data_IF_903838205140
#
_entry.id   IF_903838205140
#
_cell.length_a   1.000
_cell.length_b   1.000
_cell.length_c   1.000
_cell.angle_alpha   90.00
_cell.angle_beta   90.00
_cell.angle_gamma   90.00
#
_symmetry.space_group_name_H-M   'P 1'
#
loop_
_entity.id
_entity.type
_entity.pdbx_description
1 polymer ?
#
# COMPACT_ATOMS: atom_id res chain seq x y z
N UNK A 1 -13.74 51.70 16.51
CA UNK A 1 -14.29 50.90 17.13
C UNK A 1 -14.02 49.82 15.58
N UNK A 2 -13.07 49.27 16.14
CA UNK A 2 -12.88 47.76 14.99
C UNK A 2 -13.42 46.88 15.70
N UNK A 3 -14.31 46.06 15.32
CA UNK A 3 -15.03 45.07 15.67
C UNK A 3 -14.18 43.96 15.02
N UNK A 4 -13.41 43.00 15.70
CA UNK A 4 -12.64 41.86 15.41
C UNK A 4 -13.76 40.44 15.41
N UNK A 5 -14.08 40.13 14.30
CA UNK A 5 -14.63 39.11 14.17
C UNK A 5 -13.67 37.71 14.70
N UNK A 6 -13.67 37.12 15.92
CA UNK A 6 -13.43 35.93 16.23
C UNK A 6 -14.28 34.94 15.62
N UNK A 7 -13.85 34.12 14.68
CA UNK A 7 -14.36 33.01 13.98
C UNK A 7 -13.97 32.16 15.32
N UNK A 8 -14.68 31.30 16.02
CA UNK A 8 -14.36 30.07 16.56
C UNK A 8 -14.61 29.17 16.08
N UNK A 9 -13.17 28.50 15.28
CA UNK A 9 -13.64 26.96 15.13
C UNK A 9 -13.87 26.39 16.05
N UNK A 10 -15.19 25.48 15.98
CA UNK A 10 -15.94 24.52 17.07
C UNK A 10 -14.71 23.52 16.33
N UNK A 11 -13.35 23.40 17.55
CA UNK A 11 -12.73 21.79 17.29
C UNK A 11 -13.92 20.48 17.61
N UNK A 12 -14.45 20.41 17.34
CA UNK A 12 -15.12 18.93 17.81
C UNK A 12 -14.23 17.97 18.42
N UNK A 13 -14.16 17.48 19.32
CA UNK A 13 -13.39 16.48 19.97
C UNK A 13 -13.63 15.58 19.79
N UNK A 14 -12.99 15.45 18.63
CA UNK A 14 -12.59 13.77 18.29
C UNK A 14 -12.41 12.82 18.53
N UNK A 15 -13.01 11.98 19.06
CA UNK A 15 -12.57 10.99 20.22
C UNK A 15 -11.38 10.14 19.59
N UNK A 16 -10.27 10.34 20.50
CA UNK A 16 -8.72 9.74 20.06
C UNK A 16 -9.02 8.73 19.69
N UNK A 17 -9.90 7.66 19.70
CA UNK A 17 -9.94 6.12 19.69
C UNK A 17 -10.81 6.06 18.30
N UNK A 18 -11.14 7.41 17.02
CA UNK A 18 -11.40 7.29 15.84
C UNK A 18 -10.18 7.77 15.32
N UNK A 19 -9.32 7.95 15.43
CA UNK A 19 -8.14 8.48 14.57
C UNK A 19 -7.26 7.25 14.01
N UNK A 20 -7.03 6.93 12.82
CA UNK A 20 -6.48 6.23 12.46
C UNK A 20 -4.55 6.70 12.80
N UNK A 21 -3.93 5.54 12.83
CA UNK A 21 -2.39 6.33 12.77
C UNK A 21 -1.70 6.06 11.88
N UNK A 22 -1.13 7.02 11.24
CA UNK A 22 -0.17 7.14 10.21
C UNK A 22 1.21 7.17 10.57
N UNK A 23 1.61 6.27 9.94
CA UNK A 23 3.38 6.02 9.64
C UNK A 23 4.37 6.04 8.45
N UNK A 24 4.97 6.86 8.18
CA UNK A 24 6.14 7.51 6.98
C UNK A 24 7.12 6.60 6.91
N UNK A 25 7.11 5.40 6.29
CA UNK A 25 8.59 5.23 5.97
C UNK A 25 9.72 5.98 5.13
N UNK A 26 10.28 6.28 5.61
CA UNK A 26 11.44 6.82 4.92
C UNK A 26 13.01 6.44 5.41
N UNK A 27 13.87 6.36 3.88
CA UNK A 27 15.22 6.04 3.98
C UNK A 27 15.98 7.38 4.51
N UNK A 28 16.54 7.28 5.43
CA UNK A 28 17.60 8.55 6.45
C UNK A 28 18.08 9.40 5.46
N UNK A 29 18.76 9.12 4.45
CA UNK A 29 19.51 9.53 3.26
C UNK A 29 18.25 10.67 2.18
N UNK A 30 17.32 10.01 2.22
CA UNK A 30 16.10 10.81 1.65
C UNK A 30 15.06 12.21 1.81
N UNK A 31 16.22 12.80 2.93
CA UNK A 31 15.49 14.37 4.13
C UNK A 31 14.82 14.89 3.08
N UNK A 32 14.99 14.87 1.45
CA UNK A 32 14.10 15.53 0.59
C UNK A 32 12.83 15.12 0.39
N UNK A 33 12.67 14.26 -0.02
CA UNK A 33 11.12 13.02 0.09
C UNK A 33 10.44 13.23 1.22
N UNK A 34 11.31 13.20 2.66
CA UNK A 34 10.55 13.17 4.09
C UNK A 34 10.14 14.76 4.06
N UNK A 35 11.20 16.00 3.91
CA UNK A 35 10.71 16.95 3.75
C UNK A 35 8.83 17.46 2.84
N UNK A 36 9.03 17.02 2.37
CA UNK A 36 7.78 16.60 0.93
C UNK A 36 6.93 16.55 1.69
N UNK A 37 6.96 14.80 1.87
CA UNK A 37 5.50 14.01 2.39
C UNK A 37 4.77 14.77 3.63
N UNK A 38 6.10 15.52 4.49
CA UNK A 38 5.71 15.95 5.85
C UNK A 38 4.98 17.04 5.80
N UNK A 39 5.82 18.14 4.85
CA UNK A 39 4.63 19.12 5.09
C UNK A 39 3.26 18.82 4.27
N UNK A 40 2.94 18.48 3.61
CA UNK A 40 1.68 17.60 2.89
C UNK A 40 0.65 17.25 3.71
N UNK A 41 1.28 16.42 5.20
CA UNK A 41 0.48 15.72 6.12
C UNK A 41 0.53 16.82 7.19
N UNK A 42 1.20 18.13 7.35
CA UNK A 42 1.43 19.00 7.83
C UNK A 42 0.29 19.98 7.56
N UNK A 43 0.00 20.34 6.08
CA UNK A 43 -1.23 20.44 5.54
C UNK A 43 -2.36 20.57 6.13
N UNK A 44 -2.49 18.84 5.55
CA UNK A 44 -3.84 18.00 5.88
C UNK A 44 -3.89 18.43 7.19
N UNK A 45 -3.47 18.67 7.82
CA UNK A 45 -3.46 18.73 9.68
C UNK A 45 -3.52 17.37 10.25
N UNK A 46 -2.96 16.29 9.30
CA UNK A 46 -2.79 14.65 9.98
C UNK A 46 -1.51 14.68 10.83
N UNK A 47 -1.73 14.03 11.89
CA UNK A 47 -0.29 13.87 13.23
C UNK A 47 0.01 12.26 12.42
N UNK A 48 1.17 12.12 12.08
CA UNK A 48 2.10 11.11 11.69
C UNK A 48 3.27 10.62 12.47
N UNK A 49 3.59 9.67 12.63
CA UNK A 49 5.29 8.89 12.82
C UNK A 49 6.35 8.18 12.02
N UNK A 50 7.68 8.92 11.80
CA UNK A 50 8.33 8.31 11.04
C UNK A 50 8.69 6.69 11.42
N UNK A 51 9.00 6.16 10.15
CA UNK A 51 9.52 4.97 10.47
C UNK A 51 10.50 5.30 9.72
N UNK A 52 11.83 4.29 10.31
CA UNK A 52 13.35 4.74 9.23
C UNK A 52 13.54 3.30 8.80
N UNK A 53 13.60 3.88 7.61
CA UNK A 53 13.63 2.36 6.47
C UNK A 53 14.79 1.69 5.99
N UNK A 54 15.00 0.56 6.33
CA UNK A 54 16.16 -0.26 5.93
C UNK A 54 16.84 -0.10 4.51
N UNK A 55 18.08 0.12 4.65
CA UNK A 55 18.72 0.47 3.44
C UNK A 55 18.96 -0.73 2.99
N UNK A 56 18.46 -1.17 1.86
CA UNK A 56 18.83 -2.61 1.53
C UNK A 56 20.13 -3.06 0.73
N UNK A 57 20.96 -1.42 0.99
CA UNK A 57 21.94 -1.88 0.21
C UNK A 57 23.21 -1.84 1.20
N UNK A 58 22.99 -1.51 2.54
CA UNK A 58 23.77 -1.32 3.56
C UNK A 58 23.68 -2.47 4.71
N UNK A 59 22.63 -3.08 4.44
CA UNK A 59 22.44 -3.93 5.81
C UNK A 59 21.99 -5.67 5.35
N UNK A 60 22.82 -6.46 4.66
CA UNK A 60 22.23 -7.74 3.80
C UNK A 60 22.17 -8.38 4.76
N UNK A 61 23.23 -8.57 5.82
CA UNK A 61 22.92 -9.83 6.92
C UNK A 61 21.50 -9.73 7.15
N UNK A 62 20.58 -8.89 8.29
CA UNK A 62 19.53 -8.70 8.65
C UNK A 62 18.38 -9.20 7.23
N UNK A 63 18.52 -8.75 6.50
CA UNK A 63 17.92 -8.75 5.13
C UNK A 63 17.32 -10.46 4.74
N UNK A 64 18.47 -11.00 4.80
CA UNK A 64 18.59 -12.16 4.41
C UNK A 64 17.57 -13.16 5.33
N UNK A 65 17.75 -12.71 6.57
CA UNK A 65 16.11 -13.61 7.01
C UNK A 65 15.05 -13.45 7.14
N UNK A 66 14.73 -11.96 6.11
CA UNK A 66 13.33 -11.83 5.82
C UNK A 66 12.70 -12.37 4.53
N UNK A 67 14.05 -12.03 3.87
CA UNK A 67 13.74 -12.02 2.16
C UNK A 67 14.42 -12.88 1.44
N UNK A 68 14.42 -13.88 0.34
CA UNK A 68 15.31 -14.52 -0.64
C UNK A 68 15.70 -13.53 -1.67
N UNK A 69 17.03 -14.06 -1.78
CA UNK A 69 17.38 -13.70 -3.04
C UNK A 69 16.75 -13.95 -4.30
N UNK A 70 16.04 -14.53 -4.54
CA UNK A 70 15.68 -15.45 -5.75
C UNK A 70 14.16 -15.83 -4.83
N UNK A 71 13.00 -15.84 -5.79
CA UNK A 71 12.22 -16.03 -5.80
C UNK A 71 11.32 -16.59 -7.19
N UNK A 72 9.44 -16.73 -6.83
CA UNK A 72 9.12 -17.45 -7.61
C UNK A 72 8.92 -16.61 -9.92
N UNK A 73 9.01 -15.40 -9.13
CA UNK A 73 8.64 -14.14 -10.21
C UNK A 73 10.37 -13.73 -10.85
N UNK A 74 11.38 -14.01 -10.02
CA UNK A 74 12.91 -13.66 -10.49
C UNK A 74 13.58 -12.85 -8.91
N UNK A 75 14.87 -12.44 -9.47
CA UNK A 75 15.20 -12.16 -8.53
C UNK A 75 14.90 -10.69 -7.30
N UNK A 76 14.75 -10.59 -6.25
CA UNK A 76 15.35 -9.46 -5.45
C UNK A 76 16.47 -8.80 -5.00
N UNK A 77 15.65 -7.30 -5.94
CA UNK A 77 16.72 -6.69 -5.77
C UNK A 77 17.16 -5.71 -4.19
N UNK A 78 18.16 -5.64 -3.37
CA UNK A 78 18.57 -4.98 -2.34
C UNK A 78 17.91 -4.35 -1.85
N UNK A 79 16.86 -3.26 -2.64
CA UNK A 79 15.90 -1.93 -2.43
C UNK A 79 14.49 -3.15 -2.41
N UNK A 80 14.43 -3.55 -3.29
CA UNK A 80 13.25 -4.75 -2.84
C UNK A 80 13.25 -5.11 -1.37
N UNK A 81 14.25 -5.55 -1.02
CA UNK A 81 14.82 -6.22 0.44
C UNK A 81 14.46 -5.90 1.14
N UNK A 82 15.04 -4.19 1.41
CA UNK A 82 14.92 -3.19 2.35
C UNK A 82 13.66 -2.61 2.46
N UNK A 83 13.03 -2.40 1.30
CA UNK A 83 11.26 -2.07 1.22
C UNK A 83 10.55 -3.50 2.17
N UNK A 84 10.91 -4.70 2.04
CA UNK A 84 10.14 -6.18 2.76
C UNK A 84 10.31 -6.00 3.87
N UNK A 85 11.71 -5.51 4.69
CA UNK A 85 11.95 -5.08 6.06
C UNK A 85 11.78 -3.89 6.87
N UNK A 86 11.41 -2.65 5.82
CA UNK A 86 11.16 -1.43 6.43
C UNK A 86 9.43 -1.60 7.26
N UNK A 87 8.67 -2.30 6.57
CA UNK A 87 7.24 -3.21 6.26
C UNK A 87 6.86 -3.89 7.33
N UNK A 88 7.56 -4.68 7.59
CA UNK A 88 7.84 -5.61 8.63
C UNK A 88 8.28 -4.98 10.00
N UNK A 89 8.93 -3.52 10.25
CA UNK A 89 9.10 -2.96 11.32
C UNK A 89 7.51 -1.99 11.33
N UNK A 90 7.06 -2.12 10.37
CA UNK A 90 5.46 -1.30 10.17
C UNK A 90 4.49 -2.15 11.10
N UNK A 91 4.72 -3.13 10.45
CA UNK A 91 4.03 -4.62 10.80
C UNK A 91 3.83 -4.60 12.39
N UNK A 92 5.61 -5.07 12.93
CA UNK A 92 5.70 -4.99 14.43
C UNK A 92 4.69 -3.77 15.18
N UNK A 93 5.26 -2.69 14.64
CA UNK A 93 4.59 -1.51 15.42
C UNK A 93 3.08 -1.25 15.73
N UNK A 94 2.44 -2.06 14.72
CA UNK A 94 1.06 -1.78 14.53
C UNK A 94 0.72 -3.10 15.75
N UNK A 95 1.00 -3.97 15.96
CA UNK A 95 0.95 -5.04 17.15
C UNK A 95 1.60 -4.33 18.60
N UNK A 96 2.59 -3.86 18.31
CA UNK A 96 3.30 -2.96 20.01
C UNK A 96 2.13 -2.08 20.47
N UNK A 97 1.71 -1.23 18.90
CA UNK A 97 1.14 0.12 19.55
C UNK A 97 -0.18 -0.75 20.00
N UNK A 98 -0.55 -1.74 19.99
CA UNK A 98 -2.04 -2.33 20.47
C UNK A 98 -3.04 -1.67 19.64
N UNK A 99 -2.92 -0.93 18.28
CA UNK A 99 -3.94 -0.58 17.68
C UNK A 99 -4.63 -1.32 16.89
N UNK A 100 -6.04 -1.12 16.52
CA UNK A 100 -6.98 -2.18 15.47
C UNK A 100 -6.70 -1.80 14.00
N UNK A 101 -6.25 -0.41 13.71
CA UNK A 101 -5.94 -0.45 11.90
C UNK A 101 -4.54 0.53 12.12
N UNK A 102 -4.01 0.76 11.28
CA UNK A 102 -2.94 1.59 10.85
C UNK A 102 -2.77 1.81 9.46
N UNK A 103 -2.16 3.02 8.99
CA UNK A 103 -2.18 3.39 7.68
C UNK A 103 -0.33 3.88 7.75
N UNK A 104 -0.08 2.91 6.71
CA UNK A 104 1.66 3.48 6.22
C UNK A 104 1.47 4.38 5.12
N UNK A 105 2.78 4.93 4.73
CA UNK A 105 2.61 5.48 3.72
C UNK A 105 4.16 5.19 2.93
N UNK A 106 4.70 5.35 1.77
CA UNK A 106 5.97 5.14 1.63
C UNK A 106 6.62 6.76 1.15
N UNK A 107 7.59 7.54 1.32
CA UNK A 107 7.87 8.91 0.95
C UNK A 107 8.03 9.60 -0.05
N UNK A 108 7.99 8.19 -1.19
CA UNK A 108 7.54 8.91 -2.68
C UNK A 108 5.80 8.99 -3.30
N UNK A 109 5.10 9.09 -2.31
CA UNK A 109 3.83 9.24 -2.75
C UNK A 109 3.20 10.80 -2.69
N UNK A 110 2.13 11.14 -3.23
CA UNK A 110 1.43 12.43 -3.54
C UNK A 110 -0.74 11.70 -2.25
N UNK A 111 -0.93 12.65 -1.41
CA UNK A 111 -2.16 12.44 -1.15
C UNK A 111 -2.70 13.22 -2.15
N UNK A 112 -4.00 12.79 -1.43
CA UNK A 112 -5.72 13.58 -2.38
C UNK A 112 -5.83 14.68 -0.75
N UNK A 113 -6.74 15.64 -1.20
CA UNK A 113 -7.14 16.31 -0.04
C UNK A 113 -7.77 15.61 0.94
N UNK A 114 -8.65 15.09 0.76
CA UNK A 114 -9.58 14.19 1.35
C UNK A 114 -9.05 13.55 2.51
N UNK A 115 -7.90 12.77 2.15
CA UNK A 115 -6.80 12.28 2.97
C UNK A 115 -7.26 11.94 4.60
N UNK A 116 -7.37 13.91 5.41
CA UNK A 116 -7.81 14.21 6.65
C UNK A 116 -8.86 12.93 6.80
N UNK A 117 -10.15 13.13 6.09
CA UNK A 117 -11.40 13.00 6.56
C UNK A 117 -11.03 11.59 6.95
N UNK A 118 -10.22 10.72 5.47
CA UNK A 118 -10.36 9.09 6.00
C UNK A 118 -9.69 8.92 6.92
N UNK A 119 -8.44 9.59 7.30
CA UNK A 119 -8.05 9.33 8.76
C UNK A 119 -8.59 9.22 9.97
N UNK A 120 -9.84 10.49 10.08
CA UNK A 120 -10.69 10.50 10.77
C UNK A 120 -11.57 10.01 11.12
N UNK A 121 -12.14 9.19 10.25
CA UNK A 121 -13.44 8.34 9.65
C UNK A 121 -13.03 7.00 9.93
N UNK A 122 -13.23 6.05 11.00
CA UNK A 122 -13.44 4.56 10.56
C UNK A 122 -14.62 4.20 10.21
N UNK A 123 -15.43 4.78 10.01
CA UNK A 123 -16.85 4.38 9.58
C UNK A 123 -16.76 3.44 7.83
N UNK A 124 -15.84 3.92 6.42
CA UNK A 124 -15.75 3.07 5.56
C UNK A 124 -14.71 2.16 5.81
N UNK A 125 -14.30 1.79 7.25
CA UNK A 125 -13.69 0.57 7.00
C UNK A 125 -14.23 -0.85 7.47
N UNK A 126 -14.63 -1.69 6.43
CA UNK A 126 -15.37 -2.96 6.35
C UNK A 126 -14.60 -3.77 7.43
N UNK A 127 -16.12 -3.90 8.48
CA UNK A 127 -15.70 -4.88 9.41
C UNK A 127 -14.47 -6.08 9.67
N UNK A 128 -14.68 -6.48 8.72
CA UNK A 128 -13.09 -7.94 8.89
C UNK A 128 -12.30 -7.52 8.00
N UNK A 129 -12.27 -5.82 7.36
CA UNK A 129 -10.57 -5.93 6.58
C UNK A 129 -9.70 -5.75 7.30
N UNK A 130 -8.46 -6.89 6.50
CA UNK A 130 -7.20 -7.02 6.88
C UNK A 130 -6.05 -6.06 6.41
N UNK A 131 -6.57 -6.05 5.31
CA UNK A 131 -5.81 -4.84 4.20
C UNK A 131 -6.63 -3.72 3.52
N UNK A 132 -5.88 -2.69 3.26
CA UNK A 132 -7.15 -1.99 2.09
C UNK A 132 -6.11 -0.57 1.17
N UNK A 133 -5.53 -1.50 0.10
CA UNK A 133 -5.08 -0.60 -0.59
C UNK A 133 -5.59 0.72 -0.96
N UNK A 134 -4.52 1.87 -0.22
CA UNK A 134 -5.05 3.12 -0.80
C UNK A 134 -4.56 3.82 -2.03
N UNK A 135 -3.66 3.30 -2.21
CA UNK A 135 -2.89 3.86 -3.56
C UNK A 135 -3.34 3.30 -5.24
N UNK A 136 -3.13 4.21 -5.95
CA UNK A 136 -2.74 3.96 -7.36
C UNK A 136 -0.87 3.80 -7.43
N UNK A 137 -0.69 2.86 -8.55
CA UNK A 137 0.84 2.94 -8.85
C UNK A 137 1.27 4.61 -9.80
N UNK A 138 0.73 4.86 -10.41
CA UNK A 138 0.57 5.93 -11.04
C UNK A 138 -0.74 7.04 -11.57
N UNK A 139 -0.63 8.41 -11.44
CA UNK A 139 -1.30 9.70 -11.36
C UNK A 139 -2.18 9.48 -12.92
N UNK A 140 -1.10 9.08 -13.77
CA UNK A 140 -1.41 9.67 -15.26
C UNK A 140 -1.73 8.10 -16.25
N UNK A 141 -1.95 7.24 -15.35
CA UNK A 141 -2.86 6.25 -16.42
C UNK A 141 -3.91 5.25 -15.97
N UNK A 142 -5.00 5.06 -16.30
CA UNK A 142 -5.87 4.43 -15.83
C UNK A 142 -5.77 3.14 -15.88
N UNK A 143 -6.01 1.97 -14.80
CA UNK A 143 -5.26 0.95 -14.33
C UNK A 143 -7.04 0.11 -14.98
N UNK A 144 -7.28 -0.80 -15.27
CA UNK A 144 -8.38 -1.61 -15.37
C UNK A 144 -8.19 -3.01 -14.46
N UNK A 145 -8.65 -2.82 -13.55
CA UNK A 145 -8.96 -3.73 -12.53
C UNK A 145 -10.16 -4.56 -12.34
N UNK A 146 -9.75 -5.82 -11.93
CA UNK A 146 -11.52 -7.08 -11.69
C UNK A 146 -11.44 -6.61 -10.15
N UNK A 147 -12.70 -5.90 -9.79
CA UNK A 147 -12.87 -5.67 -8.45
C UNK A 147 -14.27 -6.20 -8.34
N UNK A 148 -14.42 -6.92 -7.36
CA UNK A 148 -16.32 -6.94 -6.34
C UNK A 148 -16.75 -5.75 -6.40
N UNK A 149 -18.17 -6.11 -6.17
CA UNK A 149 -19.53 -5.02 -5.82
C UNK A 149 -18.58 -4.56 -4.83
N UNK A 150 -18.65 -3.03 -3.99
CA UNK A 150 -18.85 -2.24 -3.02
C UNK A 150 -18.82 -2.46 -1.63
N UNK A 151 -17.72 -3.23 -1.29
CA UNK A 151 -18.53 -3.50 0.39
C UNK A 151 -18.36 -2.55 1.62
N UNK A 152 -17.91 -1.69 1.23
CA UNK A 152 -17.98 0.06 2.18
C UNK A 152 -17.84 0.89 1.33
N UNK A 153 -18.22 2.26 1.77
CA UNK A 153 -18.15 3.55 1.07
C UNK A 153 -17.78 4.42 1.98
N UNK A 154 -17.05 5.80 2.10
CA UNK A 154 -17.05 6.91 2.59
C UNK A 154 -18.27 7.49 2.87
N UNK A 155 -18.11 8.14 3.89
CA UNK A 155 -19.72 9.40 4.42
C UNK A 155 -20.12 10.26 3.46
N UNK A 156 -19.57 11.16 2.17
CA UNK A 156 -19.46 11.49 1.35
C UNK A 156 -19.78 10.62 -0.14
N UNK A 157 -19.89 9.50 -0.06
CA UNK A 157 -20.20 8.86 -0.75
C UNK A 157 -19.05 9.02 -2.21
N UNK A 158 -17.86 9.65 -2.00
CA UNK A 158 -17.11 10.04 -3.80
C UNK A 158 -16.18 8.65 -3.59
N UNK A 159 -15.76 7.61 -2.47
CA UNK A 159 -14.75 6.77 -2.36
C UNK A 159 -15.83 5.51 -2.19
N UNK A 160 -15.45 4.03 -2.58
CA UNK A 160 -16.14 2.75 -2.48
C UNK A 160 -14.65 1.86 -1.97
N UNK A 161 -14.85 0.91 -1.12
CA UNK A 161 -13.96 0.13 -0.95
C UNK A 161 -14.45 -1.32 -1.65
N UNK A 162 -13.69 -2.38 -2.58
CA UNK A 162 -13.66 -3.07 -3.17
C UNK A 162 -13.09 -4.48 -3.00
N UNK A 163 -12.95 -5.28 -3.33
CA UNK A 163 -12.68 -6.66 -3.11
C UNK A 163 -11.85 -6.51 -4.57
N UNK A 164 -10.08 -6.62 -4.46
CA UNK A 164 -9.61 -7.33 -5.78
C UNK A 164 -9.12 -8.45 -6.24
N UNK A 165 -9.99 -8.81 -7.21
CA UNK A 165 -9.48 -9.82 -7.66
C UNK A 165 -8.51 -9.97 -9.34
N UNK A 166 -7.89 -9.04 -9.19
CA UNK A 166 -6.79 -8.86 -10.12
C UNK A 166 -5.83 -8.19 -8.98
N UNK A 167 -4.40 -8.71 -9.34
CA UNK A 167 -3.25 -7.91 -8.62
C UNK A 167 -3.10 -6.16 -9.08
N UNK A 168 -2.37 -5.89 -8.50
CA UNK A 168 -2.20 -4.23 -8.61
C UNK A 168 -0.45 -3.96 -7.94
N UNK A 169 0.51 -3.44 -9.31
CA UNK A 169 1.72 -3.01 -8.19
C UNK A 169 1.76 -1.97 -7.30
N UNK A 170 2.52 -1.83 -6.63
CA UNK A 170 2.84 -0.57 -5.59
C UNK A 170 2.63 -0.94 -4.03
N UNK A 171 2.83 -0.47 -3.42
CA UNK A 171 3.27 -0.39 -1.94
C UNK A 171 2.83 0.58 -0.91
N UNK A 172 2.77 1.60 -1.70
CA UNK A 172 3.65 2.88 -1.36
C UNK A 172 2.57 3.71 -0.25
N UNK A 173 0.60 2.62 -0.23
CA UNK A 173 0.04 3.35 0.57
C UNK A 173 -0.83 2.53 0.81
N UNK A 174 -1.38 1.85 2.31
CA UNK A 174 -2.35 0.91 2.70
C UNK A 174 -2.71 1.24 4.07
N UNK A 175 -4.04 0.93 4.51
CA UNK A 175 -4.41 0.46 6.04
C UNK A 175 -4.48 -0.76 5.84
N UNK A 176 -3.85 -1.53 7.30
CA UNK A 176 -3.74 -2.70 7.49
C UNK A 176 -4.17 -2.49 9.07
N UNK A 177 -5.16 -3.98 9.19
CA UNK A 177 -5.61 -3.87 10.78
C UNK A 177 -4.80 -5.01 11.30
N UNK A 178 -4.37 -4.82 12.76
CA UNK A 178 -4.06 -5.78 13.44
C UNK A 178 -4.20 -7.52 13.43
N UNK A 179 -4.81 -8.16 12.94
CA UNK A 179 -4.76 -9.01 12.41
C UNK A 179 -4.50 -9.45 10.83
N UNK A 180 -4.41 -8.09 10.02
CA UNK A 180 -3.41 -8.30 9.01
C UNK A 180 -1.98 -8.12 9.30
N UNK A 181 -1.60 -7.35 10.20
CA UNK A 181 -0.52 -7.32 10.56
C UNK A 181 0.27 -8.74 10.97
N UNK A 182 -0.93 -9.35 11.80
CA UNK A 182 -0.05 -10.54 12.36
C UNK A 182 -0.15 -11.83 11.50
N UNK A 183 -0.91 -11.66 10.56
CA UNK A 183 -0.85 -12.48 8.97
C UNK A 183 0.25 -12.34 8.13
N UNK A 184 0.89 -11.03 7.98
CA UNK A 184 1.43 -10.71 7.45
C UNK A 184 3.47 -11.03 7.96
N UNK A 185 3.13 -11.23 9.32
CA UNK A 185 4.47 -11.65 10.15
C UNK A 185 4.67 -13.15 9.84
N UNK A 186 2.96 -13.95 10.08
CA UNK A 186 3.05 -15.25 10.46
C UNK A 186 3.14 -15.88 9.73
N UNK A 187 2.81 -15.62 8.32
CA UNK A 187 1.99 -16.57 7.06
C UNK A 187 3.53 -16.64 6.42
N UNK A 188 4.39 -15.97 6.08
CA UNK A 188 5.82 -16.65 5.29
C UNK A 188 7.19 -16.51 6.17
N UNK A 189 7.96 -17.15 6.87
CA UNK A 189 9.35 -16.92 7.13
C UNK A 189 9.77 -16.26 6.50
N UNK A 190 10.39 -15.99 4.95
CA UNK A 190 11.08 -15.57 4.08
C UNK A 190 10.17 -15.33 2.80
N UNK A 191 10.07 -13.84 2.82
CA UNK A 191 9.43 -13.63 1.83
C UNK A 191 10.20 -14.07 -0.14
N UNK A 192 9.70 -14.05 -1.38
CA UNK A 192 10.49 -14.58 -2.22
C UNK A 192 10.01 -13.75 -3.24
N UNK A 193 8.84 -13.12 -3.24
CA UNK A 193 8.27 -11.62 -4.15
C UNK A 193 8.47 -10.55 -3.33
N UNK A 194 8.48 -9.27 -4.42
CA UNK A 194 8.22 -7.85 -3.74
C UNK A 194 6.73 -7.72 -3.37
N UNK A 195 7.15 -6.72 -2.68
CA UNK A 195 6.33 -5.83 -1.40
C UNK A 195 4.92 -5.99 -1.75
N UNK A 196 4.78 -5.87 -2.81
CA UNK A 196 3.49 -5.30 -3.56
C UNK A 196 2.66 -6.51 -3.77
N UNK A 197 3.71 -7.59 -4.52
CA UNK A 197 2.90 -9.13 -4.54
C UNK A 197 2.71 -9.60 -3.11
N UNK A 198 3.45 -9.50 -2.60
CA UNK A 198 3.55 -10.45 -1.08
C UNK A 198 1.88 -9.09 -0.69
N UNK A 199 1.41 -8.82 -0.99
CA UNK A 199 0.57 -8.09 -0.09
C UNK A 199 -0.71 -8.00 -1.26
N UNK A 200 -0.53 -7.82 -2.28
CA UNK A 200 -1.41 -7.71 -3.56
C UNK A 200 -1.22 -8.63 -4.79
N UNK A 201 -0.87 -10.05 -4.41
CA UNK A 201 -0.92 -10.94 -5.25
C UNK A 201 -1.13 -12.29 -5.34
N UNK A 202 -2.06 -12.72 -5.14
CA UNK A 202 -2.80 -13.78 -4.41
C UNK A 202 -2.23 -14.90 -5.35
N UNK A 203 -1.76 -15.08 -6.78
CA UNK A 203 -1.11 -15.83 -7.98
C UNK A 203 0.34 -16.71 -6.99
N UNK A 204 1.09 -15.65 -6.58
CA UNK A 204 2.09 -16.35 -5.90
C UNK A 204 2.70 -15.67 -4.34
N UNK A 205 1.50 -15.26 -3.56
CA UNK A 205 1.77 -14.86 -2.12
C UNK A 205 0.51 -15.40 -1.33
N UNK A 206 1.34 -16.68 -0.37
CA UNK A 206 0.00 -17.05 0.68
C UNK A 206 -0.67 -15.75 1.54
N UNK A 207 0.22 -14.79 1.89
CA UNK A 207 -0.13 -13.42 2.60
C UNK A 207 -1.23 -12.90 1.92
N UNK A 208 -1.41 -12.66 0.70
CA UNK A 208 -2.15 -11.85 0.06
C UNK A 208 -3.38 -12.81 0.15
N UNK A 209 -3.51 -14.14 0.09
CA UNK A 209 -4.69 -14.87 -0.09
C UNK A 209 -5.37 -15.06 1.23
N UNK A 210 -4.14 -14.60 2.15
CA UNK A 210 -4.93 -14.84 3.30
C UNK A 210 -5.60 -13.57 3.89
N UNK A 211 -4.69 -12.56 3.68
CA UNK A 211 -4.86 -11.10 3.64
C UNK A 211 -6.64 -10.76 2.80
N UNK A 212 -6.60 -11.44 1.73
CA UNK A 212 -7.60 -10.75 1.18
C UNK A 212 -7.87 -9.75 0.70
N UNK A 213 -7.16 -9.26 -0.35
CA UNK A 213 -6.95 -7.47 -0.42
C UNK A 213 -8.11 -6.36 -0.76
N UNK A 214 -8.43 -5.83 -0.33
CA UNK A 214 -9.42 -4.78 -0.64
C UNK A 214 -8.68 -3.36 -1.54
N UNK A 215 -9.27 -2.90 -2.02
CA UNK A 215 -9.06 -1.17 -2.43
C UNK A 215 -10.36 -0.27 -2.24
N UNK A 216 -9.53 0.80 -2.26
CA UNK A 216 -10.08 2.04 -2.04
C UNK A 216 -10.22 2.70 -3.67
N UNK A 217 -11.33 3.20 -3.97
CA UNK A 217 -11.80 3.63 -5.48
C UNK A 217 -12.55 4.77 -5.27
N UNK A 218 -12.17 5.63 -5.66
CA UNK A 218 -10.99 6.29 -6.81
C UNK A 218 -9.82 6.13 -5.32
N UNK A 219 -8.76 5.89 -5.37
CA UNK A 219 -7.54 6.00 -4.86
C UNK A 219 -7.02 7.13 -3.97
N UNK A 220 -6.48 7.04 -2.69
CA UNK A 220 -6.01 8.39 -2.20
C UNK A 220 -4.85 8.81 -2.13
N UNK A 221 -3.90 7.92 -2.64
CA UNK A 221 -2.55 8.14 -2.87
C UNK A 221 -1.77 7.99 -4.26
N UNK A 222 -0.99 8.12 -5.00
CA UNK A 222 -0.55 7.86 -6.25
C UNK A 222 1.26 7.94 -6.19
N UNK A 223 1.96 7.32 -6.68
CA UNK A 223 3.31 7.55 -6.46
C UNK A 223 3.70 8.96 -7.44
N UNK A 224 5.14 9.92 -6.89
CA UNK A 224 5.00 10.64 -7.61
C UNK A 224 6.14 10.78 -9.13
N UNK A 225 6.06 9.44 -9.20
CA UNK A 225 7.10 8.71 -10.21
C UNK A 225 6.72 9.18 -11.40
N UNK A 226 8.02 10.13 -12.23
CA UNK A 226 7.86 10.18 -13.29
C UNK A 226 8.99 9.25 -14.17
N UNK A 227 8.47 8.08 -14.78
CA UNK A 227 9.26 7.13 -15.37
C UNK A 227 10.52 7.22 -15.09
N UNK A 228 11.46 6.80 -14.20
CA UNK A 228 12.71 6.04 -14.31
C UNK A 228 13.65 7.02 -13.66
N UNK A 229 13.49 7.71 -13.05
CA UNK A 229 14.46 8.87 -12.43
C UNK A 229 14.28 8.87 -10.72
N UNK A 230 13.39 8.03 -10.14
CA UNK A 230 13.64 8.52 -8.57
C UNK A 230 13.15 7.11 -7.82
N UNK A 231 13.53 6.35 -7.84
CA UNK A 231 13.54 4.58 -7.41
C UNK A 231 14.55 4.49 -6.96
N UNK A 232 14.76 4.62 -5.75
CA UNK A 232 15.86 3.68 -4.92
C UNK A 232 15.50 2.04 -4.76
N UNK A 233 14.92 2.01 -5.47
CA UNK A 233 14.39 0.27 -5.50
C UNK A 233 15.33 -0.24 -6.92
N UNK A 234 15.20 0.56 -8.05
CA UNK A 234 15.66 0.05 -9.18
C UNK A 234 17.10 0.48 -9.21
N UNK A 235 18.23 0.37 -8.65
CA UNK A 235 19.78 0.33 -9.30
C UNK A 235 19.79 -0.84 -10.21
N UNK A 236 19.84 -0.30 -11.68
CA UNK A 236 19.59 -1.24 -12.43
C UNK A 236 20.76 -2.31 -12.68
N UNK A 237 19.50 -3.46 -12.28
CA UNK A 237 20.72 -4.89 -12.69
C UNK A 237 20.23 -4.43 -14.29
N UNK A 238 21.40 -4.88 -15.23
CA UNK A 238 21.63 -4.85 -16.89
C UNK A 238 21.14 -6.47 -16.93
N UNK A 239 19.68 -6.74 -16.53
CA UNK A 239 19.50 -8.19 -16.91
C UNK A 239 18.91 -8.41 -18.61
N UNK A 240 20.03 -9.87 -19.19
CA UNK A 240 19.62 -9.96 -20.43
C UNK A 240 18.48 -9.91 -20.71
N UNK A 241 18.61 -9.53 -22.18
CA UNK A 241 16.84 -9.80 -23.20
C UNK A 241 16.65 -11.36 -22.88
N UNK A 242 17.30 -12.40 -22.56
CA UNK A 242 16.64 -13.86 -22.11
C UNK A 242 16.38 -14.00 -20.78
N UNK A 243 16.73 -13.51 -20.11
CA UNK A 243 16.17 -13.35 -18.58
C UNK A 243 15.24 -12.09 -18.33
N UNK A 244 15.19 -11.52 -18.86
CA UNK A 244 13.67 -10.43 -19.00
C UNK A 244 12.28 -11.69 -19.95
N UNK A 245 12.69 -11.89 -20.78
CA UNK A 245 11.86 -13.31 -21.25
C UNK A 245 11.08 -14.01 -20.67
N UNK A 246 12.43 -14.43 -20.16
CA UNK A 246 11.90 -15.87 -18.97
C UNK A 246 11.30 -15.96 -17.98
N UNK A 247 11.55 -14.26 -17.17
CA UNK A 247 10.93 -13.58 -16.01
C UNK A 247 9.63 -13.41 -16.54
N UNK A 248 9.09 -12.65 -17.87
CA UNK A 248 7.72 -12.16 -18.40
C UNK A 248 6.72 -13.52 -18.38
N UNK A 249 7.00 -14.81 -19.15
CA UNK A 249 6.75 -15.76 -19.26
C UNK A 249 6.63 -16.43 -17.97
N UNK A 250 7.21 -16.86 -16.91
CA UNK A 250 7.17 -16.90 -15.37
C UNK A 250 6.24 -16.27 -14.70
N UNK A 251 6.10 -14.49 -14.97
CA UNK A 251 4.87 -13.89 -14.39
C UNK A 251 3.50 -14.47 -15.05
N UNK A 252 3.46 -14.83 -16.49
CA UNK A 252 2.25 -14.90 -16.82
C UNK A 252 1.50 -16.60 -16.39
N UNK A 253 2.74 -17.38 -16.67
CA UNK A 253 2.10 -18.86 -15.77
C UNK A 253 1.62 -18.46 -14.62
N UNK A 254 2.02 -17.69 -14.07
CA UNK A 254 1.52 -17.48 -12.42
C UNK A 254 0.49 -16.83 -12.44
N UNK A 255 0.06 -16.06 -13.33
CA UNK A 255 -1.20 -15.16 -13.11
C UNK A 255 -2.04 -15.83 -14.01
N UNK A 256 -1.79 -16.78 -15.30
CA UNK A 256 -3.20 -17.77 -15.55
C UNK A 256 -3.61 -18.40 -14.54
N UNK A 257 -3.07 -19.04 -13.27
CA UNK A 257 -3.27 -19.98 -12.32
C UNK A 257 -4.93 -19.28 -11.59
N UNK A 258 -5.37 -18.01 -11.43
CA UNK A 258 -6.48 -17.45 -11.13
C UNK A 258 -7.11 -17.19 -12.19
N UNK A 259 -7.10 -17.07 -13.57
CA UNK A 259 -8.10 -16.62 -14.70
C UNK A 259 -9.38 -17.91 -14.46
N UNK A 260 -9.56 -19.31 -14.11
CA UNK A 260 -10.86 -19.53 -14.20
C UNK A 260 -11.68 -19.04 -12.80
N UNK A 261 -10.82 -18.48 -11.49
CA UNK A 261 -11.68 -18.07 -10.78
C UNK A 261 -12.02 -16.87 -11.25
N UNK A 262 -11.37 -16.02 -12.01
CA UNK A 262 -11.54 -14.31 -12.20
C UNK A 262 -12.45 -14.36 -13.43
N UNK A 263 -12.61 -15.17 -14.53
CA UNK A 263 -13.55 -15.30 -15.33
C UNK A 263 -15.02 -15.89 -14.32
N UNK A 264 -15.00 -17.04 -13.86
CA UNK A 264 -15.68 -17.38 -12.54
C UNK A 264 -16.76 -15.96 -12.18
N UNK A 265 -15.68 -15.30 -11.12
CA UNK A 265 -16.32 -13.90 -10.79
C UNK A 265 -16.53 -12.82 -11.61
N UNK A 266 -16.48 -12.84 -13.11
CA UNK A 266 -16.56 -12.01 -14.15
C UNK A 266 -18.18 -12.41 -14.24
N UNK A 267 -18.48 -13.95 -14.65
CA UNK A 267 -19.62 -14.20 -15.09
C UNK A 267 -20.67 -14.41 -14.77
N UNK A 268 -20.54 -15.01 -13.38
CA UNK A 268 -21.29 -14.82 -12.30
C UNK A 268 -21.84 -13.20 -11.42
N UNK A 269 -21.29 -12.04 -12.21
CA UNK A 269 -21.38 -10.97 -11.54
C UNK A 269 -20.97 -10.88 -10.40
N UNK A 270 -20.04 -11.04 -9.74
CA UNK A 270 -19.12 -10.71 -8.19
C UNK A 270 -18.44 -9.99 -8.39
N UNK A 271 -17.49 -9.93 -9.37
CA UNK A 271 -16.61 -9.23 -10.21
C UNK A 271 -17.22 -8.22 -11.85
N UNK A 272 -16.49 -7.32 -11.65
CA UNK A 272 -16.70 -6.09 -13.00
C UNK A 272 -15.23 -5.49 -13.08
N UNK A 273 -14.67 -5.49 -14.57
CA UNK A 273 -13.60 -4.61 -14.71
C UNK A 273 -14.00 -3.18 -14.53
N UNK A 274 -12.95 -2.53 -13.63
CA UNK A 274 -13.27 -0.77 -13.61
C UNK A 274 -11.84 -0.50 -13.96
N UNK A 275 -12.36 0.59 -14.32
CA UNK A 275 -10.96 2.11 -14.80
C UNK A 275 -11.20 2.35 -13.20
N UNK A 276 -9.87 2.51 -12.59
CA UNK A 276 -9.24 3.17 -11.54
C UNK A 276 -8.35 4.35 -11.99
N UNK A 277 -9.26 5.48 -11.90
CA UNK A 277 -8.37 6.74 -12.23
C UNK A 277 -8.19 7.68 -10.79
N UNK A 278 -7.28 8.50 -10.97
CA UNK A 278 -6.97 9.48 -9.84
C UNK A 278 -8.43 10.49 -9.68
N UNK A 279 -9.13 10.85 -9.20
CA UNK A 279 -10.03 11.35 -8.82
C UNK A 279 -9.64 12.82 -9.30
#
# INVERSE_FOLDING_TARGET
MIQCNKSFIILRDYNLHQVIPVWVINLNRRKDRLLRISTRLDELGVSWERIDAIDGNVCEKNLLKMSAKKGVIGELSQGARGCIASHHIFWKKIISADVEFGIVLEDDIELSDDFRAIVFDKSWIPLNARIIKLEKLTAYRSSKLLLGKSVSSTLDNQRHVHRMYSRHCGSGAYLISKEGANIALNSEKIFSVPLDHVLFNETVSKVSSALSPLMMVPPLAWQTYKFGFDSDIDIQIKISKVKKFLRSVRRAYYETRLLPYQIFALLSGIAKIKSVNKK
#
